data_IF_957594303877
#
_entry.id   IF_957594303877
#
_cell.length_a   1.000
_cell.length_b   1.000
_cell.length_c   1.000
_cell.angle_alpha   90.00
_cell.angle_beta   90.00
_cell.angle_gamma   90.00
#
_symmetry.space_group_name_H-M   'P 1'
#
loop_
_entity.id
_entity.type
_entity.pdbx_description
1 polymer ?
#
# COMPACT_ATOMS: atom_id res chain seq x y z
N UNK A 1 -56.07 -8.38 -14.70
CA UNK A 1 -56.19 -7.11 -13.83
C UNK A 1 -57.14 -7.44 -12.87
N UNK A 2 -56.58 -8.00 -11.70
CA UNK A 2 -56.86 -7.42 -10.47
C UNK A 2 -56.87 -6.53 -9.90
N UNK A 3 -58.30 -6.40 -9.11
CA UNK A 3 -58.63 -4.95 -8.40
C UNK A 3 -58.00 -4.37 -7.39
N UNK A 4 -57.34 -3.62 -7.72
CA UNK A 4 -55.78 -3.24 -6.83
C UNK A 4 -56.55 -2.22 -5.90
N UNK A 5 -57.93 -2.88 -5.75
CA UNK A 5 -58.82 -1.74 -4.09
C UNK A 5 -58.92 -2.69 -3.38
N UNK A 6 -59.26 -3.94 -3.53
CA UNK A 6 -59.17 -5.58 -2.06
C UNK A 6 -57.66 -5.51 -1.77
N UNK A 7 -56.46 -5.11 -2.42
CA UNK A 7 -55.62 -5.52 -1.42
C UNK A 7 -54.52 -3.75 -0.94
N UNK A 8 -55.55 -2.61 -1.14
CA UNK A 8 -55.22 -1.35 -0.73
C UNK A 8 -55.31 -1.29 0.95
N UNK A 9 -55.70 -2.19 1.58
CA UNK A 9 -56.12 -2.02 2.91
C UNK A 9 -55.30 -2.67 3.90
N UNK A 10 -54.45 -3.77 2.81
CA UNK A 10 -53.23 -4.25 3.39
C UNK A 10 -51.73 -3.68 3.27
N UNK A 11 -51.80 -2.28 2.77
CA UNK A 11 -50.85 -1.38 1.68
C UNK A 11 -50.31 -0.28 2.91
N UNK A 12 -49.56 -0.24 2.94
CA UNK A 12 -48.91 0.76 4.14
C UNK A 12 -49.24 2.03 3.11
N UNK A 13 -49.80 2.88 3.42
CA UNK A 13 -50.43 4.29 2.84
C UNK A 13 -49.57 5.59 3.56
N UNK A 14 -48.74 6.63 3.28
CA UNK A 14 -48.04 7.20 3.53
C UNK A 14 -48.22 8.73 2.26
N UNK A 15 -48.10 9.77 2.95
CA UNK A 15 -47.99 11.03 1.84
C UNK A 15 -46.75 11.65 2.15
N UNK A 16 -46.47 11.67 0.86
CA UNK A 16 -44.81 12.63 1.28
C UNK A 16 -44.53 13.76 0.13
N UNK A 17 -44.29 14.84 0.56
CA UNK A 17 -44.40 16.16 -0.15
C UNK A 17 -46.23 16.52 -1.31
N UNK A 18 -47.06 15.70 -0.70
CA UNK A 18 -48.30 16.19 -0.72
C UNK A 18 -48.40 15.00 -2.04
N UNK A 19 -47.84 13.93 -2.35
CA UNK A 19 -47.77 12.76 -3.08
C UNK A 19 -48.31 11.81 -2.04
N UNK A 20 -49.31 10.80 -2.36
CA UNK A 20 -49.94 9.73 -1.76
C UNK A 20 -49.00 8.33 -2.52
N UNK A 21 -48.27 7.88 -1.75
CA UNK A 21 -47.92 6.40 -2.23
C UNK A 21 -48.47 5.51 -1.46
N UNK A 22 -48.62 4.19 -1.98
CA UNK A 22 -48.91 2.96 -1.68
C UNK A 22 -48.06 1.79 -1.96
N UNK A 23 -47.65 0.77 -1.06
CA UNK A 23 -46.70 -0.40 -0.65
C UNK A 23 -46.91 -1.14 0.06
N UNK A 24 -46.68 -2.70 -0.10
CA UNK A 24 -46.95 -3.82 -0.12
C UNK A 24 -45.94 -4.10 1.29
N UNK A 25 -45.10 -3.53 1.56
CA UNK A 25 -44.35 -3.63 2.89
C UNK A 25 -44.13 -1.72 3.47
N UNK A 26 -43.50 -2.24 5.25
CA UNK A 26 -43.07 -1.06 5.39
C UNK A 26 -41.94 -0.40 5.40
N UNK A 27 -41.14 -1.42 4.58
CA UNK A 27 -40.01 -0.94 4.05
C UNK A 27 -40.06 -0.52 3.14
N UNK A 28 -39.83 0.75 2.52
CA UNK A 28 -39.88 1.78 1.27
C UNK A 28 -38.60 2.16 0.76
N UNK A 29 -38.31 1.56 -0.71
CA UNK A 29 -36.93 1.93 -0.85
C UNK A 29 -37.07 2.55 -2.18
N UNK A 30 -38.27 3.02 -2.57
CA UNK A 30 -38.19 3.49 -3.93
C UNK A 30 -39.22 4.97 -3.86
N UNK A 31 -39.52 5.52 -2.97
CA UNK A 31 -40.05 6.68 -2.54
C UNK A 31 -38.99 8.42 -2.30
N UNK A 32 -37.60 7.55 -1.99
CA UNK A 32 -36.50 8.65 -2.20
C UNK A 32 -35.25 7.91 -2.79
N UNK A 33 -34.65 8.22 -4.05
CA UNK A 33 -33.46 7.98 -4.24
C UNK A 33 -32.38 7.76 -2.83
N UNK A 34 -32.07 6.77 -3.05
CA UNK A 34 -30.79 6.45 -1.98
C UNK A 34 -31.08 6.19 -0.34
N UNK A 35 -32.30 6.68 -0.56
CA UNK A 35 -32.98 6.35 1.45
C UNK A 35 -34.23 4.78 1.50
N UNK A 36 -34.12 4.37 2.60
CA UNK A 36 -35.13 3.50 2.60
C UNK A 36 -35.81 4.06 4.07
N UNK A 37 -37.35 4.17 3.78
CA UNK A 37 -38.44 4.42 4.99
C UNK A 37 -38.76 3.41 5.75
N UNK A 38 -38.52 3.01 6.95
CA UNK A 38 -39.41 2.48 7.63
C UNK A 38 -40.69 2.96 8.20
N UNK A 39 -41.81 2.41 7.92
CA UNK A 39 -42.63 3.41 8.48
C UNK A 39 -43.04 1.96 9.87
N UNK A 40 -42.93 2.65 11.39
CA UNK A 40 -42.95 1.80 12.25
C UNK A 40 -44.31 2.02 13.14
N UNK A 41 -45.22 2.95 12.32
CA UNK A 41 -46.51 3.22 12.91
C UNK A 41 -47.36 3.99 12.36
N UNK A 42 -48.54 4.44 12.76
CA UNK A 42 -49.69 5.30 11.81
C UNK A 42 -49.19 6.73 13.05
N UNK A 43 -49.55 7.63 12.28
CA UNK A 43 -49.30 9.32 12.50
C UNK A 43 -50.35 10.10 12.08
N UNK A 44 -50.77 10.83 13.35
CA UNK A 44 -51.90 12.19 12.68
C UNK A 44 -51.54 13.09 12.09
N UNK A 45 -50.02 13.49 12.61
CA UNK A 45 -48.98 14.70 12.27
C UNK A 45 -48.60 14.42 11.66
N UNK A 46 -48.11 15.75 10.85
CA UNK A 46 -47.52 15.73 9.55
C UNK A 46 -45.57 15.34 10.37
N UNK A 47 -44.54 14.45 10.02
CA UNK A 47 -43.52 14.44 10.67
C UNK A 47 -42.92 14.65 9.31
N UNK A 48 -41.49 15.03 10.10
CA UNK A 48 -40.15 15.49 9.06
C UNK A 48 -38.87 14.30 9.32
N UNK A 49 -39.18 14.25 7.89
CA UNK A 49 -37.60 13.59 7.70
C UNK A 49 -36.64 14.50 7.82
N UNK A 50 -35.47 14.53 8.08
CA UNK A 50 -34.47 15.36 8.11
C UNK A 50 -33.30 14.30 7.12
N UNK A 51 -32.51 14.50 5.74
CA UNK A 51 -31.66 13.46 5.60
C UNK A 51 -30.56 14.90 5.13
N UNK A 52 -29.69 14.51 6.43
CA UNK A 52 -28.33 15.13 6.46
C UNK A 52 -27.27 13.77 6.23
N UNK A 53 -26.04 14.27 5.77
CA UNK A 53 -24.75 13.96 5.51
C UNK A 53 -24.28 13.39 6.84
N UNK A 54 -23.84 11.98 6.91
CA UNK A 54 -22.97 11.63 7.79
C UNK A 54 -21.62 12.20 7.35
N UNK A 55 -21.66 12.97 8.11
CA UNK A 55 -20.04 14.08 8.43
C UNK A 55 -19.26 12.94 8.82
N UNK A 56 -19.59 12.48 10.23
CA UNK A 56 -18.58 11.02 10.96
C UNK A 56 -17.79 9.89 10.11
N UNK A 57 -18.83 9.36 9.20
CA UNK A 57 -18.57 8.25 8.36
C UNK A 57 -17.43 8.85 7.28
N UNK A 58 -17.87 9.86 6.67
CA UNK A 58 -16.91 11.07 5.23
C UNK A 58 -15.76 10.96 6.23
N UNK A 59 -15.60 11.73 7.74
CA UNK A 59 -14.50 11.93 8.24
C UNK A 59 -13.67 10.42 8.34
N UNK A 60 -14.50 9.53 8.94
CA UNK A 60 -13.36 8.37 9.09
C UNK A 60 -12.90 7.83 7.96
N UNK A 61 -13.59 7.80 6.81
CA UNK A 61 -12.66 7.07 5.57
C UNK A 61 -11.57 8.23 5.43
N UNK A 62 -11.72 9.57 5.10
CA UNK A 62 -11.06 10.34 4.82
C UNK A 62 -9.58 10.48 5.61
N UNK A 63 -9.94 9.77 7.18
CA UNK A 63 -8.60 10.22 8.07
C UNK A 63 -8.03 8.83 7.65
N UNK A 64 -9.06 7.47 6.98
CA UNK A 64 -8.23 6.09 7.07
C UNK A 64 -7.29 6.53 5.56
N UNK A 65 -7.94 7.10 4.92
CA UNK A 65 -7.33 7.60 3.60
C UNK A 65 -5.57 8.13 4.32
N UNK A 66 -5.88 8.97 4.51
CA UNK A 66 -4.57 10.30 5.44
C UNK A 66 -3.41 9.05 6.43
N UNK A 67 -3.86 8.41 6.95
CA UNK A 67 -3.60 7.30 7.53
C UNK A 67 -2.29 6.64 6.46
N UNK A 68 -3.34 5.65 5.94
CA UNK A 68 -2.57 4.63 5.08
C UNK A 68 -1.40 6.16 3.87
N UNK A 69 -1.73 7.06 3.50
CA UNK A 69 -1.03 7.94 2.80
C UNK A 69 0.30 7.92 3.43
N UNK A 70 0.05 8.51 4.72
CA UNK A 70 1.13 8.67 6.29
C UNK A 70 1.97 7.69 5.92
N UNK A 71 1.72 6.33 6.38
CA UNK A 71 2.32 5.03 6.79
C UNK A 71 3.37 4.77 5.38
N UNK A 72 2.64 4.85 4.29
CA UNK A 72 3.88 4.67 2.93
C UNK A 72 4.82 5.37 3.03
N UNK A 73 4.66 6.93 2.83
CA UNK A 73 5.55 7.99 3.63
C UNK A 73 6.98 7.74 4.93
N UNK A 74 6.14 6.92 5.83
CA UNK A 74 6.69 6.90 6.83
C UNK A 74 7.37 5.44 6.51
N UNK A 75 6.83 4.52 6.25
CA UNK A 75 7.28 3.16 5.33
C UNK A 75 8.97 3.67 4.90
N UNK A 76 8.62 4.05 3.84
CA UNK A 76 9.88 4.35 2.64
C UNK A 76 10.87 5.63 3.54
N UNK A 77 10.52 6.46 4.43
CA UNK A 77 11.45 7.31 4.85
C UNK A 77 12.47 6.26 6.17
N UNK A 78 11.14 5.46 6.86
CA UNK A 78 12.35 4.71 7.97
C UNK A 78 13.02 3.66 7.40
N UNK A 79 12.96 3.42 5.92
CA UNK A 79 13.57 2.03 5.45
C UNK A 79 15.18 2.64 4.02
N UNK A 80 14.36 4.51 3.51
CA UNK A 80 15.54 4.92 3.22
C UNK A 80 17.15 5.39 3.58
N UNK A 81 16.44 5.73 5.16
CA UNK A 81 17.40 6.40 5.70
C UNK A 81 18.53 5.83 6.14
N UNK A 82 19.99 6.66 5.71
CA UNK A 82 21.51 6.18 6.53
C UNK A 82 21.40 6.78 7.76
N UNK A 83 21.43 5.90 9.15
CA UNK A 83 21.71 5.83 10.24
C UNK A 83 22.85 6.92 10.56
N UNK A 84 22.94 8.25 10.52
CA UNK A 84 23.91 8.83 10.81
C UNK A 84 25.54 8.84 11.89
N UNK A 85 24.86 7.88 12.80
CA UNK A 85 25.34 7.33 14.38
C UNK A 85 26.42 6.08 14.06
N UNK A 86 25.30 5.10 13.36
CA UNK A 86 25.68 3.77 13.01
C UNK A 86 25.99 3.64 11.47
N UNK A 87 25.93 4.54 10.77
CA UNK A 87 26.45 4.18 9.38
C UNK A 87 25.31 3.17 8.51
N UNK A 88 24.28 2.20 9.54
CA UNK A 88 23.69 1.48 9.13
C UNK A 88 23.10 1.90 7.62
N UNK A 89 22.88 1.56 6.87
CA UNK A 89 21.84 1.84 5.89
C UNK A 89 20.49 1.37 5.64
N UNK A 90 19.60 1.96 5.23
CA UNK A 90 17.88 1.13 5.66
C UNK A 90 17.90 0.48 3.83
N UNK A 91 16.88 -0.33 3.85
CA UNK A 91 17.07 -1.44 3.07
C UNK A 91 16.47 -0.96 1.68
N UNK A 92 15.86 0.40 1.71
CA UNK A 92 15.96 1.28 0.23
C UNK A 92 16.76 2.35 -0.35
N UNK A 93 18.04 2.39 1.12
CA UNK A 93 18.56 3.61 1.15
C UNK A 93 19.32 4.06 -0.68
N UNK A 94 19.63 2.62 -1.25
CA UNK A 94 20.19 2.82 -2.12
C UNK A 94 19.00 2.82 -3.93
N UNK A 95 17.66 2.78 -3.11
CA UNK A 95 16.39 2.36 -4.26
C UNK A 95 15.77 3.49 -4.67
N UNK A 96 16.07 4.33 -5.90
CA UNK A 96 15.85 5.49 -6.13
C UNK A 96 14.54 5.28 -6.66
N UNK A 97 13.43 4.22 -7.13
CA UNK A 97 12.47 4.01 -7.30
C UNK A 97 11.85 3.75 -6.19
N UNK A 98 11.67 4.24 -4.75
CA UNK A 98 10.99 4.01 -3.64
C UNK A 98 10.88 5.83 -2.94
N UNK A 99 12.05 6.16 -3.34
CA UNK A 99 12.52 7.54 -3.62
C UNK A 99 11.13 8.17 -4.21
N UNK A 100 11.56 8.16 -5.74
CA UNK A 100 10.63 8.79 -6.18
C UNK A 100 8.76 8.33 -5.95
N UNK A 101 8.74 7.76 -5.64
CA UNK A 101 6.79 6.95 -5.20
C UNK A 101 6.42 8.05 -4.42
N UNK A 102 7.50 8.30 -2.67
CA UNK A 102 7.06 9.37 -2.00
C UNK A 102 7.24 10.67 -2.79
N UNK A 103 7.85 11.39 -3.68
CA UNK A 103 7.95 12.44 -4.33
C UNK A 103 6.61 12.82 -5.36
N UNK A 104 6.08 11.66 -6.23
CA UNK A 104 5.32 11.32 -6.89
C UNK A 104 3.59 11.98 -6.23
N UNK A 105 3.65 10.63 -4.50
CA UNK A 105 2.65 10.69 -3.80
C UNK A 105 2.44 12.28 -3.52
N UNK A 106 3.34 13.03 -2.84
CA UNK A 106 3.66 14.48 -2.76
C UNK A 106 2.87 15.36 -3.62
N UNK A 107 3.38 15.46 -4.53
CA UNK A 107 2.46 16.11 -6.04
C UNK A 107 1.28 15.57 -5.92
N UNK A 108 0.87 14.59 -6.17
CA UNK A 108 -0.54 14.05 -5.99
C UNK A 108 -1.31 14.66 -4.98
N UNK A 109 -1.01 14.85 -3.59
CA UNK A 109 -1.77 14.69 -2.62
C UNK A 109 -1.74 16.97 -2.53
N UNK A 110 -0.78 17.35 -3.65
CA UNK A 110 -0.80 18.89 -3.48
C UNK A 110 -1.04 19.34 -5.17
N UNK A 111 -1.84 18.46 -5.93
CA UNK A 111 -2.56 18.46 -7.23
C UNK A 111 -3.48 19.03 -7.35
N UNK A 112 -4.19 20.08 -8.12
CA UNK A 112 -5.26 20.75 -8.04
C UNK A 112 -6.42 19.90 -9.31
N UNK A 113 -7.63 19.59 -8.61
CA UNK A 113 -8.56 18.78 -9.48
C UNK A 113 -9.39 19.60 -9.63
N UNK A 114 -9.75 19.24 -11.48
CA UNK A 114 -10.79 20.21 -11.67
C UNK A 114 -11.76 19.94 -11.76
N UNK A 115 -12.75 20.50 -10.75
CA UNK A 115 -13.95 20.85 -10.22
C UNK A 115 -14.20 21.94 -10.50
N UNK A 116 -15.85 21.86 -10.31
CA UNK A 116 -16.68 23.25 -10.28
C UNK A 116 -16.62 24.17 -10.27
N UNK A 117 -15.90 23.97 -8.88
CA UNK A 117 -15.69 24.78 -7.90
C UNK A 117 -14.11 25.61 -7.18
N UNK A 118 -13.55 26.27 -7.67
CA UNK A 118 -12.21 26.44 -7.32
C UNK A 118 -11.84 26.57 -5.88
N UNK A 119 -12.98 26.88 -4.91
CA UNK A 119 -12.50 27.06 -3.36
C UNK A 119 -12.31 25.45 -3.45
N UNK A 120 -12.73 23.96 -3.96
CA UNK A 120 -12.48 22.74 -3.49
C UNK A 120 -11.81 22.35 -4.90
N UNK A 121 -10.73 22.82 -5.06
CA UNK A 121 -9.83 22.51 -6.12
C UNK A 121 -8.74 21.54 -5.29
N UNK A 122 -8.37 21.44 -4.09
CA UNK A 122 -7.43 20.82 -3.56
C UNK A 122 -7.97 20.59 -1.79
N UNK A 123 -6.80 20.14 -1.45
CA UNK A 123 -7.33 19.27 0.47
C UNK A 123 -7.07 20.32 0.94
N UNK A 124 -6.26 21.08 0.62
CA UNK A 124 -5.97 22.64 1.57
C UNK A 124 -6.96 23.20 1.42
N UNK A 125 -8.01 23.15 0.59
CA UNK A 125 -8.88 23.99 0.91
C UNK A 125 -10.26 23.31 1.64
N UNK A 126 -9.74 22.52 2.50
CA UNK A 126 -11.02 21.80 2.84
C UNK A 126 -10.26 21.37 3.83
N UNK A 127 -9.04 22.19 4.81
CA UNK A 127 -9.11 21.76 6.27
C UNK A 127 -7.94 21.06 6.52
N UNK A 128 -7.55 20.08 5.50
CA UNK A 128 -6.20 19.45 5.29
C UNK A 128 -4.84 19.71 5.08
N UNK A 129 -3.85 19.59 5.86
CA UNK A 129 -2.46 19.77 5.58
C UNK A 129 -1.58 18.70 5.69
N UNK A 130 -0.34 19.41 4.90
CA UNK A 130 0.84 18.70 4.77
C UNK A 130 2.17 19.19 5.76
N UNK A 131 2.58 18.35 6.81
CA UNK A 131 3.85 18.98 7.31
C UNK A 131 5.32 18.96 6.35
N UNK A 132 6.16 19.53 7.00
CA UNK A 132 7.28 19.60 6.67
C UNK A 132 8.27 17.77 5.54
N UNK A 133 7.05 17.12 6.28
CA UNK A 133 7.90 15.62 5.73
C UNK A 133 6.59 15.33 4.88
N UNK A 134 5.62 16.01 4.47
CA UNK A 134 4.89 15.55 3.46
C UNK A 134 3.76 14.48 4.11
N UNK A 135 3.73 14.75 5.27
CA UNK A 135 2.36 13.86 6.00
C UNK A 135 0.92 14.32 6.22
N UNK A 136 0.25 13.80 5.91
CA UNK A 136 -1.22 14.66 5.63
C UNK A 136 -1.86 14.90 7.03
N UNK A 137 -2.59 15.58 7.46
CA UNK A 137 -3.69 15.66 8.29
C UNK A 137 -5.05 16.74 8.45
N UNK A 138 -6.02 16.56 9.05
CA UNK A 138 -6.72 17.57 9.40
C UNK A 138 -5.97 18.15 10.15
N UNK A 139 -5.61 19.79 9.69
CA UNK A 139 -4.89 20.38 10.28
C UNK A 139 -6.34 21.53 11.03
N UNK A 140 -7.29 21.67 10.56
CA UNK A 140 -8.61 22.70 10.80
C UNK A 140 -10.25 21.67 10.74
N UNK A 141 -9.95 21.33 11.81
CA UNK A 141 -11.54 20.63 11.70
C UNK A 141 -12.37 21.24 11.43
N UNK A 142 -12.85 22.54 12.18
CA UNK A 142 -13.76 23.52 11.82
C UNK A 142 -14.23 23.64 9.97
N UNK A 143 -12.99 24.04 9.47
CA UNK A 143 -13.09 23.93 7.94
C UNK A 143 -13.54 22.89 7.27
N UNK A 144 -12.85 21.79 7.81
CA UNK A 144 -13.17 20.29 6.92
C UNK A 144 -14.89 19.91 7.49
N UNK A 145 -14.91 20.01 8.17
CA UNK A 145 -16.56 19.54 8.79
C UNK A 145 -17.55 20.73 8.31
N UNK A 146 -17.40 21.91 8.10
CA UNK A 146 -18.20 22.63 7.03
C UNK A 146 -18.53 22.55 5.80
N UNK A 147 -16.72 22.18 5.08
CA UNK A 147 -16.68 21.80 4.14
C UNK A 147 -17.87 20.37 3.86
N UNK A 148 -17.76 19.28 4.17
CA UNK A 148 -18.37 18.28 4.03
C UNK A 148 -19.81 18.40 4.16
N UNK A 149 -20.56 19.21 5.16
CA UNK A 149 -21.54 19.93 5.84
C UNK A 149 -22.37 20.51 4.58
N UNK A 150 -21.81 21.20 4.25
CA UNK A 150 -22.20 22.30 3.17
C UNK A 150 -21.99 21.94 1.74
N UNK A 151 -20.63 21.25 0.90
CA UNK A 151 -20.60 20.86 -0.21
C UNK A 151 -19.69 19.44 -0.48
N UNK A 152 -20.45 18.42 0.22
CA UNK A 152 -19.77 16.85 0.46
C UNK A 152 -19.87 16.45 -0.60
N UNK A 153 -20.61 16.83 -2.07
CA UNK A 153 -20.33 16.23 -3.66
C UNK A 153 -18.44 16.98 -3.78
N UNK A 154 -18.14 18.22 -3.82
CA UNK A 154 -17.41 19.39 -4.40
C UNK A 154 -15.98 17.90 -3.57
N UNK A 155 -15.83 18.25 -1.87
CA UNK A 155 -15.10 17.40 -1.17
C UNK A 155 -14.85 15.83 -1.83
N UNK A 156 -16.12 15.21 -1.81
CA UNK A 156 -16.08 13.96 -2.71
C UNK A 156 -15.13 14.10 -4.10
N UNK A 157 -15.52 14.70 -4.83
CA UNK A 157 -14.68 15.29 -6.16
C UNK A 157 -13.15 15.09 -6.11
N UNK A 158 -12.61 15.71 -4.97
CA UNK A 158 -11.58 15.72 -4.35
C UNK A 158 -10.68 14.73 -4.70
N UNK A 159 -11.39 13.56 -3.89
CA UNK A 159 -10.68 12.55 -3.92
C UNK A 159 -10.87 11.36 -5.32
N UNK A 160 -12.27 11.45 -5.64
CA UNK A 160 -13.10 10.43 -6.39
C UNK A 160 -13.31 10.81 -7.95
N UNK A 161 -13.05 12.34 -8.07
CA UNK A 161 -13.03 12.61 -9.74
C UNK A 161 -12.27 11.80 -10.16
N UNK A 162 -12.32 11.98 -11.77
CA UNK A 162 -11.02 11.10 -12.79
C UNK A 162 -9.79 11.76 -12.55
N UNK A 163 -9.62 13.12 -12.06
CA UNK A 163 -8.33 13.75 -12.11
C UNK A 163 -8.36 13.95 -10.31
N UNK A 164 -9.27 13.27 -9.68
CA UNK A 164 -9.11 12.82 -8.01
C UNK A 164 -7.77 12.02 -7.28
N UNK A 165 -7.69 12.72 -6.39
CA UNK A 165 -6.31 12.50 -5.39
C UNK A 165 -6.23 10.76 -5.26
N UNK A 166 -7.07 10.22 -4.98
CA UNK A 166 -7.43 9.23 -4.50
C UNK A 166 -7.21 8.55 -5.68
N UNK A 167 -7.78 8.58 -7.02
CA UNK A 167 -7.89 8.38 -8.28
C UNK A 167 -6.54 8.60 -8.40
N UNK A 168 -5.97 9.10 -8.56
CA UNK A 168 -4.59 9.20 -9.24
C UNK A 168 -3.37 8.20 -8.70
N UNK A 169 -3.44 8.67 -6.74
CA UNK A 169 -2.58 8.06 -6.07
C UNK A 169 -2.65 6.04 -6.80
N UNK A 170 -4.17 5.84 -6.92
CA UNK A 170 -4.50 4.44 -6.85
C UNK A 170 -3.81 3.80 -7.66
N UNK A 171 -4.43 4.48 -9.50
CA UNK A 171 -3.68 4.42 -11.01
C UNK A 171 -2.14 4.47 -10.65
N UNK A 172 -1.55 5.46 -9.85
CA UNK A 172 0.16 5.08 -10.00
C UNK A 172 0.43 3.75 -9.13
N UNK A 173 -0.36 3.62 -8.08
CA UNK A 173 0.30 2.29 -7.04
C UNK A 173 0.22 1.40 -7.70
N UNK A 174 -1.05 1.46 -8.66
CA UNK A 174 -1.58 0.31 -8.90
C UNK A 174 -0.46 -0.36 -10.03
N UNK A 175 0.41 0.27 -10.71
CA UNK A 175 1.56 -0.76 -11.72
C UNK A 175 3.35 -0.61 -10.56
N UNK A 176 2.92 -0.19 -9.49
CA UNK A 176 3.67 -1.38 -8.49
C UNK A 176 3.22 -2.58 -8.09
N UNK A 177 2.21 -2.45 -7.62
CA UNK A 177 1.74 -3.49 -7.19
C UNK A 177 0.71 -4.49 -7.98
N UNK A 178 0.23 -4.55 -8.90
CA UNK A 178 -0.30 -4.85 -9.81
C UNK A 178 0.55 -6.49 -10.21
N UNK A 179 -0.10 -7.95 -10.95
CA UNK A 179 0.59 -9.02 -11.26
C UNK A 179 1.68 -8.59 -11.90
N UNK A 180 3.09 -8.68 -12.19
CA UNK A 180 4.30 -8.29 -13.59
C UNK A 180 4.62 -7.02 -12.95
N UNK A 181 3.68 -6.19 -12.01
CA UNK A 181 4.15 -5.19 -11.72
C UNK A 181 5.58 -4.44 -11.46
N UNK A 182 6.08 -3.12 -10.93
CA UNK A 182 7.23 -3.16 -10.31
C UNK A 182 7.83 -3.96 -9.80
N UNK A 183 7.22 -4.14 -8.43
CA UNK A 183 7.52 -4.87 -6.69
C UNK A 183 7.92 -6.48 -7.48
N UNK A 184 7.03 -6.97 -8.18
CA UNK A 184 7.12 -8.75 -8.25
C UNK A 184 8.40 -8.59 -9.80
N UNK A 185 8.37 -7.98 -10.46
CA UNK A 185 9.63 -7.81 -11.53
C UNK A 185 11.08 -7.44 -10.76
N UNK A 186 11.06 -6.84 -9.59
CA UNK A 186 11.78 -6.16 -8.52
C UNK A 186 12.37 -7.83 -7.97
N UNK A 187 11.22 -8.47 -7.48
CA UNK A 187 11.15 -9.95 -6.45
C UNK A 187 12.02 -10.60 -7.18
N UNK A 188 11.26 -11.22 -8.41
CA UNK A 188 11.81 -11.60 -9.46
C UNK A 188 13.62 -11.66 -10.01
N UNK A 189 13.87 -10.57 -10.13
CA UNK A 189 15.78 -10.00 -10.44
C UNK A 189 16.27 -10.64 -9.36
N UNK A 190 15.37 -10.09 -8.16
CA UNK A 190 16.43 -10.52 -6.80
C UNK A 190 16.66 -12.10 -6.96
N UNK A 191 15.44 -12.67 -7.28
CA UNK A 191 15.49 -14.25 -6.47
C UNK A 191 16.46 -15.62 -7.57
N UNK A 192 16.46 -14.31 -9.09
CA UNK A 192 17.54 -14.70 -10.10
C UNK A 192 19.20 -14.62 -9.61
N UNK A 193 19.02 -13.34 -9.15
CA UNK A 193 20.56 -13.15 -8.50
C UNK A 193 20.87 -13.95 -7.41
N UNK A 194 19.88 -14.13 -6.97
CA UNK A 194 20.42 -15.36 -5.38
C UNK A 194 20.69 -16.83 -6.38
N UNK A 195 19.58 -17.53 -7.26
CA UNK A 195 20.08 -18.48 -7.70
C UNK A 195 21.19 -18.37 -8.10
N UNK A 196 21.78 -17.17 -9.26
CA UNK A 196 23.13 -17.20 -9.34
C UNK A 196 24.28 -17.10 -8.65
N UNK A 197 24.30 -16.19 -7.72
CA UNK A 197 24.81 -16.51 -6.73
C UNK A 197 25.69 -17.78 -6.12
N UNK A 198 23.95 -18.50 -5.58
CA UNK A 198 24.57 -20.04 -5.05
C UNK A 198 25.15 -20.43 -5.95
N UNK A 199 24.84 -20.79 -7.67
CA UNK A 199 25.54 -21.36 -8.71
C UNK A 199 27.03 -21.51 -8.15
N UNK A 200 27.46 -20.07 -8.33
CA UNK A 200 28.62 -19.53 -8.34
C UNK A 200 29.64 -19.95 -7.27
N UNK A 201 28.36 -20.34 -5.60
CA UNK A 201 29.24 -20.41 -4.28
C UNK A 201 29.60 -21.95 -4.70
N UNK A 202 28.82 -23.25 -5.21
CA UNK A 202 28.84 -24.18 -5.50
C UNK A 202 30.05 -24.27 -6.53
N UNK A 203 29.90 -24.04 -7.27
CA UNK A 203 31.18 -24.22 -8.34
C UNK A 203 32.67 -23.23 -7.79
N UNK A 204 32.48 -22.37 -6.83
CA UNK A 204 34.11 -22.26 -6.19
C UNK A 204 33.95 -23.80 -5.26
N UNK A 205 33.02 -24.37 -4.49
CA UNK A 205 33.19 -24.95 -3.15
C UNK A 205 33.48 -26.20 -4.11
N UNK A 206 33.16 -26.70 -5.05
CA UNK A 206 33.64 -27.66 -6.00
C UNK A 206 35.55 -27.62 -6.55
N UNK A 207 35.66 -25.96 -6.81
CA UNK A 207 37.18 -26.30 -7.36
C UNK A 207 37.88 -26.06 -5.77
N UNK A 208 37.54 -25.34 -4.82
CA UNK A 208 38.19 -25.53 -3.58
C UNK A 208 38.53 -27.05 -3.25
N UNK A 209 37.28 -27.85 -3.59
CA UNK A 209 37.45 -29.17 -3.02
C UNK A 209 38.58 -30.27 -3.64
N UNK A 210 38.80 -30.01 -5.03
CA UNK A 210 39.14 -30.14 -6.26
C UNK A 210 40.87 -30.04 -5.42
N UNK A 211 41.16 -28.72 -5.79
CA UNK A 211 42.23 -28.38 -4.99
C UNK A 211 42.73 -28.58 -3.85
N UNK A 212 42.36 -28.81 -2.58
CA UNK A 212 42.52 -29.49 -1.24
C UNK A 212 43.24 -30.91 -1.60
N UNK A 213 42.27 -31.95 -2.82
CA UNK A 213 42.54 -33.41 -3.10
C UNK A 213 43.74 -32.78 -3.76
N UNK A 214 43.84 -32.26 -4.81
CA UNK A 214 45.31 -32.18 -5.29
C UNK A 214 46.45 -31.91 -4.63
N UNK A 215 46.69 -30.71 -3.52
CA UNK A 215 47.06 -30.40 -2.79
C UNK A 215 47.44 -31.55 -1.73
N UNK A 216 46.67 -32.54 -1.17
CA UNK A 216 46.83 -33.96 -0.66
C UNK A 216 47.74 -34.64 -0.88
N UNK A 217 47.28 -35.04 -2.39
CA UNK A 217 47.91 -35.99 -3.09
C UNK A 217 49.51 -35.45 -3.44
N UNK A 218 49.96 -34.34 -3.39
CA UNK A 218 51.13 -33.36 -3.45
C UNK A 218 51.93 -33.19 -2.66
N UNK A 219 51.25 -33.38 -1.10
CA UNK A 219 52.16 -33.69 0.44
C UNK A 219 52.10 -34.93 0.14
N UNK A 220 51.45 -35.97 0.35
CA UNK A 220 51.42 -37.52 0.13
C UNK A 220 53.08 -37.92 -0.53
N UNK A 221 52.78 -37.33 -1.65
CA UNK A 221 54.21 -37.22 -2.89
C UNK A 221 55.65 -36.96 -1.94
N UNK A 222 55.49 -35.75 -1.88
CA UNK A 222 56.74 -35.11 -0.83
C UNK A 222 57.11 -35.84 0.15
N UNK A 223 56.01 -36.27 0.74
CA UNK A 223 56.52 -36.98 2.16
C UNK A 223 57.09 -38.49 1.40
N UNK A 224 57.07 -39.10 0.55
CA UNK A 224 57.22 -40.24 -0.01
C UNK A 224 58.68 -40.00 -0.58
N UNK A 225 58.93 -38.46 -1.31
CA UNK A 225 60.51 -38.63 -1.31
C UNK A 225 61.25 -38.50 -0.48
N UNK A 226 60.74 -37.67 0.56
CA UNK A 226 61.19 -37.21 1.40
C UNK A 226 61.99 -38.59 2.58
N UNK A 227 61.29 -39.40 2.85
CA UNK A 227 61.24 -40.63 3.21
C UNK A 227 62.40 -41.43 2.28
N UNK A 228 62.28 -41.24 1.21
CA UNK A 228 63.22 -41.85 -0.01
C UNK A 228 64.52 -41.56 0.56
N UNK A 229 64.70 -40.48 0.30
CA UNK A 229 66.35 -38.85 0.66
C UNK A 229 66.87 -39.92 2.15
N UNK A 230 65.66 -39.93 2.86
CA UNK A 230 65.96 -39.79 4.38
C UNK A 230 66.59 -41.70 4.42
N UNK A 231 65.99 -42.46 3.99
CA UNK A 231 66.74 -44.16 3.99
C UNK A 231 68.02 -44.06 2.84
N UNK A 232 68.17 -43.45 2.48
CA UNK A 232 69.33 -43.07 1.25
C UNK A 232 70.64 -42.46 2.11
N UNK A 233 70.28 -41.22 2.96
CA UNK A 233 71.24 -40.83 3.99
C UNK A 233 71.62 -41.88 4.96
N UNK A 234 70.86 -42.86 5.63
CA UNK A 234 70.91 -44.18 6.33
C UNK A 234 71.34 -44.72 5.69
N UNK A 235 71.32 -44.85 4.67
CA UNK A 235 72.25 -46.24 4.23
C UNK A 235 73.85 -45.54 3.71
N UNK A 236 73.83 -44.28 3.41
CA UNK A 236 75.12 -43.75 3.06
C UNK A 236 76.23 -43.46 4.47
N UNK A 237 75.65 -43.40 5.42
CA UNK A 237 75.75 -43.06 6.62
C UNK A 237 76.66 -44.71 7.71
N UNK A 238 75.92 -46.03 7.08
CA UNK A 238 76.47 -46.71 7.46
C UNK A 238 77.91 -47.56 6.84
N UNK A 239 78.09 -46.95 5.31
CA UNK A 239 79.39 -47.13 4.57
C UNK A 239 80.54 -46.02 5.10
N UNK A 240 80.07 -44.76 6.13
CA UNK A 240 81.10 -44.07 6.06
C UNK A 240 81.43 -44.71 7.64
N UNK A 241 81.74 -45.60 8.45
CA UNK A 241 81.63 -46.27 9.38
C UNK A 241 82.68 -47.24 9.38
N UNK A 242 83.02 -47.55 8.31
CA UNK A 242 84.20 -48.70 8.02
C UNK A 242 85.22 -48.09 7.89
#
# INVERSE_FOLDING_TARGET
VGDSQSNSMLNARFTMDGLTYYRSSNNVTDAMNGVTIQLLDSFDTDETIAVNTDTDTVKEEIQGFLDSFNEVLKFVKDNAQINPTTHKRGLLADDVTYKNIVNQLREYARSEVAVTNADYSRIFNIGIEADSSGMLSIADLEKFTEAIESNSLYVSDIFNADDGIAVQIHDYIDNFVKTGGTIDNGKENITNQVMNLSNRISLKDEMLYRREMQLRNEFATLQQAMARVSNQQSFLGMFNRQ
#
